data_IF_786345276409
#
_entry.id   IF_786345276409
#
_cell.length_a   1.000
_cell.length_b   1.000
_cell.length_c   1.000
_cell.angle_alpha   90.00
_cell.angle_beta   90.00
_cell.angle_gamma   90.00
#
_symmetry.space_group_name_H-M   'P 1'
#
loop_
_entity.id
_entity.type
_entity.pdbx_description
1 polymer ?
#
# COMPACT_ATOMS: atom_id res chain seq x y z
N UNK A 1 22.17 -20.03 5.02
CA UNK A 1 21.84 -18.88 5.13
C UNK A 1 21.95 -17.40 4.90
N UNK A 2 23.18 -17.40 4.51
CA UNK A 2 23.40 -15.58 3.85
C UNK A 2 21.84 -15.12 2.61
N UNK A 3 22.50 -15.98 1.77
CA UNK A 3 21.54 -15.19 0.45
C UNK A 3 20.18 -15.21 0.53
N UNK A 4 19.44 -15.88 1.23
CA UNK A 4 17.83 -16.29 1.48
C UNK A 4 17.46 -15.10 2.62
N UNK A 5 18.19 -14.59 3.45
CA UNK A 5 18.17 -13.50 4.08
C UNK A 5 18.34 -11.72 3.54
N UNK A 6 18.87 -11.89 2.48
CA UNK A 6 19.28 -10.94 1.76
C UNK A 6 17.85 -10.68 0.79
N UNK A 7 17.80 -11.76 -0.32
CA UNK A 7 16.09 -12.13 -0.91
C UNK A 7 15.01 -11.54 -0.16
N UNK A 8 14.93 -11.79 1.14
CA UNK A 8 14.00 -11.43 1.88
C UNK A 8 13.86 -10.56 2.06
N UNK A 9 14.78 -9.64 2.68
CA UNK A 9 14.97 -8.31 2.89
C UNK A 9 15.09 -7.27 1.55
N UNK A 10 15.30 -7.98 0.63
CA UNK A 10 14.67 -7.48 -1.09
C UNK A 10 13.60 -7.12 -1.41
N UNK A 11 13.09 -8.65 -1.07
CA UNK A 11 11.24 -8.93 -0.98
C UNK A 11 10.60 -7.55 -0.65
N UNK A 12 11.11 -7.20 1.28
CA UNK A 12 10.46 -6.50 2.20
C UNK A 12 10.49 -5.10 1.46
N UNK A 13 11.88 -4.93 0.75
CA UNK A 13 11.84 -3.30 1.04
C UNK A 13 11.31 -3.27 -0.95
N UNK A 14 11.20 -3.72 -1.96
CA UNK A 14 10.31 -4.07 -3.08
C UNK A 14 8.93 -3.81 -2.06
N UNK A 15 8.31 -5.06 -1.56
CA UNK A 15 7.06 -4.51 -1.46
C UNK A 15 6.48 -3.09 -0.53
N UNK A 16 7.40 -2.82 0.29
CA UNK A 16 7.35 -1.45 1.12
C UNK A 16 7.26 -0.07 0.04
N UNK A 17 8.27 0.02 -1.04
CA UNK A 17 8.20 0.85 -1.93
C UNK A 17 7.22 0.60 -2.69
N UNK A 18 6.30 -0.42 -3.33
CA UNK A 18 5.06 -0.68 -4.07
C UNK A 18 3.81 -0.14 -3.45
N UNK A 19 3.77 -0.77 -2.31
CA UNK A 19 2.87 -0.08 -1.51
C UNK A 19 2.35 1.31 -1.25
N UNK A 20 3.89 2.17 -0.96
CA UNK A 20 4.05 3.11 -0.71
C UNK A 20 3.67 4.63 -2.37
N UNK A 21 3.54 3.81 -3.59
CA UNK A 21 3.73 4.40 -4.66
C UNK A 21 1.88 4.06 -4.59
N UNK A 22 1.45 2.79 -4.45
CA UNK A 22 -0.12 2.26 -4.72
C UNK A 22 -0.65 3.49 -3.50
N UNK A 23 -0.49 4.04 -2.25
CA UNK A 23 -1.14 4.63 -1.57
C UNK A 23 -1.29 5.96 -1.91
N UNK A 24 -0.17 6.50 -2.76
CA UNK A 24 0.33 7.96 -3.18
C UNK A 24 -0.68 8.36 -4.31
N UNK A 25 -1.10 7.03 -4.78
CA UNK A 25 -1.85 7.26 -6.23
C UNK A 25 -3.25 7.28 -5.70
N UNK A 26 -3.84 6.90 -4.97
CA UNK A 26 -4.97 6.73 -3.94
C UNK A 26 -4.92 8.36 -3.44
N UNK A 27 -3.78 8.99 -3.36
CA UNK A 27 -4.25 9.84 -2.73
C UNK A 27 -3.92 9.91 -0.90
N UNK A 28 -3.18 8.94 -0.80
CA UNK A 28 -2.89 8.39 0.53
C UNK A 28 -1.14 8.82 0.55
N UNK A 29 -0.73 9.92 2.23
CA UNK A 29 0.03 9.87 2.61
C UNK A 29 0.60 8.69 3.11
N UNK A 30 2.16 8.12 2.42
CA UNK A 30 2.86 6.70 3.06
C UNK A 30 3.19 6.75 4.14
N UNK A 31 3.34 8.32 5.25
CA UNK A 31 3.39 8.18 6.40
C UNK A 31 1.97 7.46 7.82
N UNK A 32 0.56 7.56 6.88
CA UNK A 32 -0.12 6.93 7.59
C UNK A 32 0.31 5.51 8.44
N UNK A 33 1.06 5.10 7.25
CA UNK A 33 1.43 3.52 8.06
C UNK A 33 2.47 3.82 8.97
N UNK A 34 3.04 5.12 10.13
CA UNK A 34 3.63 4.80 11.10
C UNK A 34 2.87 5.90 12.34
N UNK A 35 1.41 5.92 11.92
CA UNK A 35 0.66 6.55 12.82
C UNK A 35 0.70 5.61 14.12
N UNK A 36 0.41 6.20 15.44
CA UNK A 36 0.51 5.43 16.77
C UNK A 36 -0.97 5.51 16.63
N UNK A 37 -1.75 5.78 16.48
CA UNK A 37 -2.97 5.00 16.55
C UNK A 37 -3.32 3.66 16.48
N UNK A 38 -3.97 2.96 17.74
CA UNK A 38 -3.88 1.45 16.99
C UNK A 38 -4.98 0.76 15.83
N UNK A 39 -5.69 1.38 15.61
CA UNK A 39 -6.49 1.15 14.37
C UNK A 39 -6.40 1.26 13.08
N UNK A 40 -5.20 2.11 12.56
CA UNK A 40 -5.04 2.53 11.55
C UNK A 40 -3.56 1.41 11.67
N UNK A 41 -3.01 1.49 13.04
CA UNK A 41 -1.19 0.10 12.18
C UNK A 41 -1.98 -1.08 12.69
N UNK A 42 -3.24 -1.55 12.93
CA UNK A 42 -3.80 -2.44 13.18
C UNK A 42 -3.81 -2.77 10.97
N UNK A 43 -4.65 -1.94 11.16
CA UNK A 43 -4.82 -1.78 9.03
C UNK A 43 -3.63 -2.09 8.33
N UNK A 44 -2.87 -0.93 8.81
CA UNK A 44 -1.77 -1.15 7.62
C UNK A 44 -0.83 -2.11 7.86
N UNK A 45 -0.85 -2.83 9.03
CA UNK A 45 -0.21 -3.98 9.08
C UNK A 45 -1.00 -5.54 8.44
N UNK A 46 -2.39 -5.33 8.21
CA UNK A 46 -2.77 -5.97 7.06
C UNK A 46 -2.63 -5.65 5.99
N UNK A 47 -2.64 -4.61 5.85
CA UNK A 47 -2.03 -4.09 4.17
C UNK A 47 -0.60 -4.32 4.09
N UNK A 48 0.38 -4.08 4.63
CA UNK A 48 1.95 -4.38 4.32
C UNK A 48 1.94 -5.96 4.17
N UNK A 49 1.29 -7.06 4.86
CA UNK A 49 1.19 -8.35 4.82
C UNK A 49 0.73 -8.67 3.62
N UNK A 50 0.04 -8.56 3.36
CA UNK A 50 -1.03 -8.71 1.69
C UNK A 50 -0.39 -8.46 0.88
N UNK A 51 0.49 -7.04 0.84
CA UNK A 51 1.90 -6.51 -0.32
C UNK A 51 2.93 -7.42 -0.17
N UNK A 52 3.20 -7.82 0.98
CA UNK A 52 4.22 -8.78 0.93
C UNK A 52 4.11 -10.14 0.48
N UNK A 53 2.76 -10.70 0.62
CA UNK A 53 2.84 -12.01 0.02
C UNK A 53 2.07 -12.08 -1.49
N UNK A 54 1.69 -10.92 -1.94
CA UNK A 54 0.98 -10.67 -3.53
C UNK A 54 1.57 -11.10 -4.21
N UNK A 55 0.87 -12.56 -5.12
CA UNK A 55 1.45 -12.99 -6.15
C UNK A 55 1.39 -11.67 -7.92
N UNK A 56 1.12 -10.79 -7.79
CA UNK A 56 0.51 -9.74 -8.95
C UNK A 56 1.21 -8.70 -8.67
N UNK A 57 2.50 -9.17 -8.08
CA UNK A 57 3.36 -7.83 -7.84
C UNK A 57 3.83 -6.99 -9.30
N UNK A 58 4.28 -8.22 -10.34
CA UNK A 58 4.26 -7.40 -11.98
C UNK A 58 3.33 -6.65 -12.04
N UNK A 59 1.99 -6.65 -11.89
CA UNK A 59 0.85 -5.80 -13.06
C UNK A 59 0.46 -4.81 -11.66
N UNK A 60 0.86 -4.64 -10.01
CA UNK A 60 1.20 -3.79 -9.98
C UNK A 60 2.66 -2.64 -10.01
N UNK A 61 3.24 -3.27 -10.45
CA UNK A 61 4.43 -2.31 -11.42
C UNK A 61 3.95 -1.64 -12.71
N UNK A 62 3.49 -2.46 -13.11
CA UNK A 62 2.79 -1.93 -14.75
C UNK A 62 1.72 -1.03 -14.76
N UNK A 63 0.92 -1.32 -13.59
CA UNK A 63 -0.19 0.03 -13.22
C UNK A 63 0.43 0.86 -12.64
N UNK A 64 1.43 1.29 -11.87
CA UNK A 64 2.19 2.20 -11.26
C UNK A 64 3.43 2.91 -12.38
N UNK A 65 3.40 2.31 -13.85
CA UNK A 65 4.13 3.16 -14.55
C UNK A 65 2.76 2.97 -15.59
N UNK A 66 1.79 3.11 -15.37
CA UNK A 66 1.16 3.59 -16.39
C UNK A 66 0.83 2.66 -17.87
N UNK A 67 1.05 1.29 -17.59
CA UNK A 67 1.64 1.06 -18.64
C UNK A 67 -0.09 -0.61 -19.30
N UNK A 68 -0.76 -0.30 -18.16
CA UNK A 68 -1.74 -0.70 -17.84
C UNK A 68 -3.14 -0.06 -17.77
N UNK A 69 -3.89 0.17 -18.67
CA UNK A 69 -5.25 1.07 -18.76
C UNK A 69 -6.24 0.04 -18.00
N UNK A 70 -7.20 1.30 -17.22
CA UNK A 70 -7.60 0.59 -16.08
C UNK A 70 -7.83 0.22 -14.35
N UNK A 71 -8.52 -0.01 -14.01
CA UNK A 71 -8.74 0.28 -12.77
C UNK A 71 -8.00 -1.02 -11.61
N UNK A 72 -7.73 -0.89 -10.63
CA UNK A 72 -6.63 -1.60 -9.61
C UNK A 72 -7.05 -2.93 -9.02
N UNK A 73 -8.23 -3.38 -9.64
CA UNK A 73 -9.05 -4.74 -8.81
C UNK A 73 -7.99 -5.86 -8.55
N UNK A 74 -7.38 -5.64 -9.28
CA UNK A 74 -6.16 -6.92 -9.35
C UNK A 74 -5.05 -6.80 -8.19
N UNK A 75 -5.34 -5.89 -7.23
CA UNK A 75 -4.72 -5.50 -5.89
C UNK A 75 -5.61 -5.94 -4.91
N UNK A 76 -4.81 -6.46 -3.77
CA UNK A 76 -5.95 -7.03 -2.75
C UNK A 76 -5.89 -5.98 -1.78
N UNK A 77 -5.06 -4.91 -1.76
CA UNK A 77 -5.70 -3.64 -0.99
C UNK A 77 -6.04 -2.48 -1.81
N UNK A 78 -6.92 -2.81 -3.02
CA UNK A 78 -7.09 -1.48 -3.50
C UNK A 78 -8.49 -1.12 -2.80
N UNK A 79 -9.47 -1.68 -2.36
CA UNK A 79 -10.51 -1.52 -1.46
C UNK A 79 -10.20 -0.94 -0.47
N UNK A 80 -9.11 -1.27 0.52
CA UNK A 80 -8.44 -0.56 1.51
C UNK A 80 -8.20 0.92 1.20
N UNK A 81 -7.24 1.08 0.33
CA UNK A 81 -6.95 2.05 -0.22
C UNK A 81 -7.83 3.14 -0.59
N UNK A 82 -8.95 2.45 -0.98
CA UNK A 82 -9.44 3.55 -1.55
C UNK A 82 -11.03 4.16 -0.41
N UNK A 83 -11.08 3.11 0.44
CA UNK A 83 -11.63 3.19 1.94
C UNK A 83 -10.90 4.45 3.11
N UNK A 84 -9.77 4.12 3.31
CA UNK A 84 -8.55 5.30 3.66
C UNK A 84 -8.96 6.54 2.88
N UNK A 85 -8.66 6.86 1.65
CA UNK A 85 -8.38 8.15 0.84
C UNK A 85 -9.68 8.55 0.98
N UNK A 86 -11.18 7.86 1.02
CA UNK A 86 -12.40 8.76 1.26
C UNK A 86 -12.32 9.82 1.94
N UNK A 87 -12.62 11.59 1.78
CA UNK A 87 -13.75 12.18 2.34
C UNK A 87 -14.73 11.51 2.88
N UNK A 88 -15.18 11.24 4.18
CA UNK A 88 -16.20 11.21 4.44
C UNK A 88 -15.91 11.95 6.17
N UNK A 89 -16.72 12.83 6.48
CA UNK A 89 -16.85 13.90 7.64
C UNK A 89 -16.78 12.77 9.42
N UNK A 90 -16.25 11.43 9.51
CA UNK A 90 -15.98 10.95 10.48
C UNK A 90 -15.00 10.10 10.73
N UNK A 91 -13.85 10.41 9.18
CA UNK A 91 -12.79 9.81 9.37
C UNK A 91 -11.93 11.06 9.57
N UNK A 92 -11.22 11.15 10.63
CA UNK A 92 -10.66 12.46 11.09
C UNK A 92 -9.05 12.40 10.36
N UNK A 93 -8.90 11.86 9.23
CA UNK A 93 -7.85 11.87 8.67
C UNK A 93 -8.10 12.11 7.20
N UNK A 94 -9.38 12.40 6.85
CA UNK A 94 -9.35 12.48 5.06
C UNK A 94 -9.11 14.57 5.28
N UNK A 95 -8.05 14.64 4.08
CA UNK A 95 -7.67 16.13 3.99
C UNK A 95 -6.21 16.43 4.32
N UNK A 96 -5.10 15.92 5.00
CA UNK A 96 -4.08 16.64 5.42
C UNK A 96 -3.25 15.94 4.04
N UNK A 97 -4.06 16.70 3.01
CA UNK A 97 -2.73 17.20 2.08
C UNK A 97 -1.67 18.52 2.38
N UNK A 98 -0.48 18.52 2.34
CA UNK A 98 0.69 19.49 2.49
C UNK A 98 0.27 20.90 1.57
#
# INVERSE_FOLDING_TARGET
MGIYLLYRRSELAGAARRMGKMMLRFGLSPAIANRHDPATKAVMNTVRNQCRTCRSEGHCEQWLCDEVKGGNDFCPNATTFALLSAPDASNPYSGQHI
#
